data_IF_574181436109
#
_entry.id   IF_574181436109
#
_cell.length_a   1.000
_cell.length_b   1.000
_cell.length_c   1.000
_cell.angle_alpha   90.00
_cell.angle_beta   90.00
_cell.angle_gamma   90.00
#
_symmetry.space_group_name_H-M   'P 1'
#
loop_
_entity.id
_entity.type
_entity.pdbx_description
1 polymer ?
#
# COMPACT_ATOMS: atom_id res chain seq x y z
N UNK A 1 13.17 0.11 29.21
CA UNK A 1 12.90 1.08 28.14
C UNK A 1 12.31 2.32 28.12
N UNK A 2 10.90 2.55 29.04
CA UNK A 2 10.18 3.30 29.07
C UNK A 2 10.37 5.01 28.86
N UNK A 3 11.43 5.26 29.20
CA UNK A 3 11.77 6.80 29.35
C UNK A 3 12.08 7.13 27.92
N UNK A 4 13.17 6.75 27.12
CA UNK A 4 12.95 7.46 25.84
C UNK A 4 12.03 7.89 25.11
N UNK A 5 11.13 7.51 24.99
CA UNK A 5 10.03 7.88 23.78
C UNK A 5 9.19 8.63 24.61
N UNK A 6 9.44 9.71 25.90
CA UNK A 6 8.66 10.87 26.67
C UNK A 6 9.66 12.39 26.30
N UNK A 7 10.57 12.35 26.29
CA UNK A 7 11.26 12.73 25.76
C UNK A 7 11.39 13.56 23.97
N UNK A 8 11.00 12.45 23.75
CA UNK A 8 10.38 12.36 21.75
C UNK A 8 9.13 13.14 21.56
N UNK A 9 8.35 12.51 22.70
CA UNK A 9 7.23 13.33 22.31
C UNK A 9 6.68 15.17 23.13
N UNK A 10 7.76 15.57 23.26
CA UNK A 10 8.29 17.05 23.81
C UNK A 10 9.26 17.47 22.55
N UNK A 11 9.57 16.97 21.90
CA UNK A 11 10.63 17.58 20.78
C UNK A 11 9.32 17.85 19.64
N UNK A 12 9.67 18.97 19.02
CA UNK A 12 8.97 19.84 18.14
C UNK A 12 8.65 18.57 16.52
N UNK A 13 9.20 18.43 16.49
CA UNK A 13 9.74 17.47 14.78
C UNK A 13 9.13 16.07 15.36
N UNK A 14 9.11 15.98 16.31
CA UNK A 14 8.67 14.34 16.55
C UNK A 14 7.36 14.92 17.02
N UNK A 15 6.74 16.02 17.45
CA UNK A 15 5.12 16.30 17.45
C UNK A 15 4.64 16.59 16.01
N UNK A 16 5.09 17.33 15.20
CA UNK A 16 4.57 17.27 13.67
C UNK A 16 5.27 16.11 13.31
N UNK A 17 5.62 15.29 13.78
CA UNK A 17 5.53 13.42 12.71
C UNK A 17 4.10 12.92 13.13
N UNK A 18 3.92 12.73 14.41
CA UNK A 18 2.79 12.35 15.40
C UNK A 18 1.35 13.28 14.97
N UNK A 19 1.28 14.38 14.65
CA UNK A 19 0.46 15.34 14.02
C UNK A 19 -0.27 15.06 12.50
N UNK A 20 0.95 14.60 12.01
CA UNK A 20 1.12 14.17 10.83
C UNK A 20 0.89 12.81 10.45
N UNK A 21 0.52 11.83 10.79
CA UNK A 21 0.08 10.83 11.18
C UNK A 21 -0.97 10.95 12.70
N UNK A 22 -1.70 11.12 12.85
CA UNK A 22 -2.37 11.15 13.98
C UNK A 22 -2.85 9.64 14.76
N UNK A 23 -2.64 8.56 13.62
CA UNK A 23 -2.93 7.23 14.27
C UNK A 23 -1.45 6.91 15.06
N UNK A 24 -0.25 7.04 15.22
CA UNK A 24 0.63 7.24 16.12
C UNK A 24 -0.04 7.25 17.04
N UNK A 25 -0.85 8.05 17.32
CA UNK A 25 -1.21 8.02 19.09
C UNK A 25 -2.04 6.83 19.78
N UNK A 26 -2.88 6.19 18.69
CA UNK A 26 -3.36 4.72 18.87
C UNK A 26 -2.30 3.98 18.86
N UNK A 27 -1.70 3.92 17.86
CA UNK A 27 -0.51 2.56 17.64
C UNK A 27 0.70 2.48 18.68
N UNK A 28 1.18 3.83 19.36
CA UNK A 28 1.98 3.90 20.48
C UNK A 28 1.21 3.27 22.12
N UNK A 29 -0.14 3.26 21.99
CA UNK A 29 -0.72 2.30 23.18
C UNK A 29 -0.40 1.14 23.11
N UNK A 30 -0.14 0.79 22.13
CA UNK A 30 0.25 -0.78 22.37
C UNK A 30 1.35 -1.84 22.67
N UNK A 31 1.56 -2.97 22.70
CA UNK A 31 3.08 -3.32 23.32
C UNK A 31 4.00 -3.22 21.98
N UNK A 32 4.88 -2.90 23.34
CA UNK A 32 6.36 -2.07 22.42
C UNK A 32 7.37 -3.38 22.08
N UNK A 33 6.69 -4.27 22.08
CA UNK A 33 7.93 -5.28 21.97
C UNK A 33 7.10 -6.60 20.58
N UNK A 34 5.90 -5.90 19.79
CA UNK A 34 5.26 -6.85 18.69
C UNK A 34 6.14 -5.87 17.78
N UNK A 35 7.09 -7.21 16.73
CA UNK A 35 7.58 -6.51 15.62
C UNK A 35 6.81 -5.83 14.64
N UNK A 36 5.65 -5.98 14.20
CA UNK A 36 4.74 -4.51 13.75
C UNK A 36 5.01 -3.57 14.42
N UNK A 37 4.86 -3.01 15.50
CA UNK A 37 4.99 -1.68 15.85
C UNK A 37 6.45 -0.96 15.84
N UNK A 38 7.33 -2.00 16.42
CA UNK A 38 8.82 -1.59 15.96
C UNK A 38 9.45 -1.56 14.27
N UNK A 39 8.85 -2.30 13.53
CA UNK A 39 9.19 -1.92 12.20
C UNK A 39 8.29 -0.77 11.73
N UNK A 40 6.91 -0.36 12.33
CA UNK A 40 6.32 0.39 11.53
C UNK A 40 6.66 2.19 11.72
N UNK A 41 7.11 2.31 13.21
CA UNK A 41 8.27 3.20 13.40
C UNK A 41 9.31 3.75 12.32
N UNK A 42 10.30 2.68 12.13
CA UNK A 42 11.14 2.90 11.31
C UNK A 42 10.42 3.29 9.73
N UNK A 43 9.77 2.78 9.27
CA UNK A 43 8.85 3.46 7.97
C UNK A 43 8.66 4.74 8.41
N UNK A 44 7.23 5.04 9.03
CA UNK A 44 7.00 6.64 9.40
C UNK A 44 8.08 7.48 9.32
N UNK A 45 9.24 7.30 10.31
CA UNK A 45 10.34 8.07 10.18
C UNK A 45 11.50 8.17 8.81
N UNK A 46 11.44 6.78 7.88
CA UNK A 46 11.93 6.73 6.25
C UNK A 46 10.74 8.25 5.32
N UNK A 47 9.74 7.75 5.76
CA UNK A 47 9.06 8.54 4.68
C UNK A 47 9.25 9.79 5.16
N UNK A 48 9.09 9.95 6.65
CA UNK A 48 8.95 11.73 6.27
C UNK A 48 10.70 12.37 5.83
N UNK A 49 11.49 11.57 6.72
CA UNK A 49 13.11 12.08 5.97
C UNK A 49 13.16 11.98 4.90
N UNK A 50 12.49 11.23 3.68
CA UNK A 50 12.68 11.36 2.49
C UNK A 50 11.59 12.81 2.49
N UNK A 51 10.42 13.14 3.04
CA UNK A 51 9.32 14.15 2.38
C UNK A 51 10.64 15.52 2.65
N UNK A 52 11.37 15.57 3.88
CA UNK A 52 12.02 16.95 4.15
C UNK A 52 13.14 16.64 2.90
N UNK A 53 13.68 15.61 2.44
CA UNK A 53 14.36 16.22 1.49
C UNK A 53 15.68 15.35 1.75
N UNK A 54 16.12 13.80 2.15
CA UNK A 54 16.82 12.64 2.72
C UNK A 54 18.21 13.48 3.89
N UNK A 55 17.82 14.77 4.46
CA UNK A 55 18.35 15.37 5.20
C UNK A 55 19.49 14.81 6.39
N UNK A 56 20.84 14.11 6.19
CA UNK A 56 21.59 13.69 7.13
C UNK A 56 21.40 13.91 9.02
N UNK A 57 21.02 15.48 8.73
CA UNK A 57 21.09 15.64 10.88
C UNK A 57 19.56 14.84 11.30
N UNK A 58 18.35 14.80 10.77
CA UNK A 58 17.46 14.35 10.93
C UNK A 58 17.85 12.75 11.32
N UNK A 59 18.74 12.02 10.68
CA UNK A 59 18.73 10.96 10.76
C UNK A 59 19.92 10.79 11.93
N UNK A 60 21.05 11.59 12.10
CA UNK A 60 21.65 11.70 13.79
C UNK A 60 20.64 11.47 14.45
N UNK A 61 19.54 12.68 14.71
CA UNK A 61 18.45 12.72 16.06
C UNK A 61 17.96 12.11 16.11
N UNK A 62 16.92 11.31 15.29
CA UNK A 62 16.38 10.00 15.32
C UNK A 62 16.86 8.48 15.08
N UNK A 63 18.31 8.47 15.13
CA UNK A 63 19.37 6.95 15.09
C UNK A 63 19.14 6.22 16.23
N UNK A 64 19.94 7.22 17.27
CA UNK A 64 19.74 6.54 18.51
C UNK A 64 18.00 7.03 19.76
N UNK A 65 17.33 7.65 19.05
CA UNK A 65 16.23 7.65 19.39
C UNK A 65 15.07 6.60 18.76
N UNK A 66 15.29 5.60 17.77
CA UNK A 66 14.23 5.04 17.40
C UNK A 66 14.74 4.32 16.17
N UNK A 67 15.66 4.63 15.60
CA UNK A 67 15.99 4.13 14.32
C UNK A 67 16.45 2.57 14.79
N UNK A 68 17.66 2.81 15.47
CA UNK A 68 19.01 1.35 15.78
C UNK A 68 18.02 0.76 16.96
N UNK A 69 17.79 1.18 18.38
CA UNK A 69 16.89 0.60 18.93
C UNK A 69 15.46 -0.67 18.84
N UNK A 70 15.02 0.04 17.83
CA UNK A 70 13.74 -0.85 17.14
C UNK A 70 14.27 -1.87 15.91
N UNK A 71 15.50 -1.24 15.28
CA UNK A 71 16.29 -2.51 14.40
C UNK A 71 17.45 -3.27 15.01
N UNK A 72 17.60 -3.42 16.00
CA UNK A 72 18.26 -4.49 16.82
C UNK A 72 17.54 -5.16 17.97
N UNK A 73 15.91 -4.72 18.50
CA UNK A 73 15.03 -4.83 18.87
C UNK A 73 14.36 -6.44 17.88
N UNK A 74 13.96 -5.82 16.63
CA UNK A 74 13.97 -6.44 15.44
C UNK A 74 14.71 -7.48 14.82
N UNK A 75 15.73 -7.33 15.31
CA UNK A 75 17.30 -8.53 14.98
C UNK A 75 17.61 -9.29 16.15
N UNK A 76 16.90 -9.43 17.51
CA UNK A 76 16.88 -10.30 18.00
C UNK A 76 15.45 -11.17 18.31
N UNK A 77 15.11 -10.20 17.97
CA UNK A 77 13.52 -10.60 17.81
C UNK A 77 13.52 -12.05 16.85
N UNK A 78 14.55 -12.65 16.27
CA UNK A 78 14.79 -13.34 15.04
C UNK A 78 14.86 -14.48 15.52
N UNK A 79 14.63 -14.94 16.85
CA UNK A 79 14.05 -16.73 17.42
C UNK A 79 12.80 -16.94 16.30
N UNK A 80 13.66 -17.59 15.33
CA UNK A 80 12.70 -17.37 13.84
C UNK A 80 11.67 -18.72 14.05
N UNK A 81 10.17 -18.72 13.44
CA UNK A 81 9.39 -20.18 14.42
C UNK A 81 10.25 -20.61 12.64
N UNK A 82 9.92 -22.57 12.65
CA UNK A 82 10.69 -23.45 12.30
C UNK A 82 10.82 -22.90 10.40
N UNK A 83 9.54 -22.30 10.12
CA UNK A 83 9.25 -21.38 8.62
C UNK A 83 10.46 -20.17 8.66
N UNK A 84 10.89 -19.74 9.27
CA UNK A 84 11.68 -18.63 9.02
C UNK A 84 11.28 -16.79 9.14
N UNK A 85 9.85 -16.89 9.42
CA UNK A 85 9.13 -16.05 10.27
C UNK A 85 9.13 -15.46 11.71
N UNK A 86 8.36 -13.83 11.76
CA UNK A 86 7.95 -13.19 13.15
C UNK A 86 6.82 -13.41 13.54
N UNK A 87 6.93 -13.42 14.61
CA UNK A 87 5.75 -13.49 15.35
C UNK A 87 4.34 -12.15 15.45
N UNK A 88 3.33 -12.30 15.89
CA UNK A 88 2.79 -10.93 15.88
C UNK A 88 1.32 -11.28 16.67
N UNK A 89 0.57 -10.07 17.27
CA UNK A 89 -0.58 -10.40 18.33
C UNK A 89 -1.58 -9.59 18.72
N UNK A 90 -2.77 -8.68 17.87
CA UNK A 90 -2.82 -8.70 16.68
C UNK A 90 -3.96 -9.80 16.19
N UNK A 91 -4.69 -9.30 14.65
CA UNK A 91 -5.27 -10.51 13.77
C UNK A 91 -4.06 -10.20 12.57
N UNK A 92 -2.18 -9.56 13.45
CA UNK A 92 -1.33 -9.32 12.44
C UNK A 92 -0.52 -10.67 13.13
N UNK A 93 -0.69 -11.81 12.66
CA UNK A 93 -0.51 -12.97 13.95
C UNK A 93 -1.37 -12.50 15.01
N UNK A 94 -1.70 -14.06 16.03
CA UNK A 94 -2.59 -13.22 17.56
C UNK A 94 -1.88 -14.04 18.54
N UNK A 95 -2.70 -13.43 19.79
CA UNK A 95 -1.50 -14.50 21.52
C UNK A 95 -2.28 -15.78 20.82
N UNK A 96 -1.79 -16.72 20.27
CA UNK A 96 -2.56 -18.14 20.57
C UNK A 96 -0.78 -18.65 21.21
N UNK A 97 -1.23 -20.15 21.96
CA UNK A 97 -0.04 -20.31 22.72
C UNK A 97 0.74 -21.15 21.93
N UNK A 98 0.88 -21.47 20.98
CA UNK A 98 1.60 -21.91 19.58
C UNK A 98 1.66 -20.60 18.79
N UNK A 99 3.28 -20.40 18.50
CA UNK A 99 4.43 -19.40 18.41
C UNK A 99 4.03 -19.30 16.41
N UNK A 100 2.86 -18.98 15.71
CA UNK A 100 2.82 -18.88 14.50
C UNK A 100 3.37 -17.69 13.87
N UNK A 101 4.50 -17.85 13.13
CA UNK A 101 5.01 -16.71 11.99
C UNK A 101 4.42 -16.25 10.92
N UNK A 102 4.25 -15.19 11.56
CA UNK A 102 3.33 -14.04 10.50
C UNK A 102 3.87 -13.59 9.10
N UNK A 103 3.08 -13.62 7.87
CA UNK A 103 3.82 -13.26 6.78
C UNK A 103 4.16 -11.17 6.81
N UNK A 104 3.05 -10.83 7.52
CA UNK A 104 2.79 -9.21 7.45
C UNK A 104 3.54 -8.93 8.03
N UNK A 105 3.82 -9.17 9.79
CA UNK A 105 5.02 -8.36 10.65
C UNK A 105 6.33 -8.58 9.47
N UNK A 106 6.63 -9.96 9.26
CA UNK A 106 7.88 -10.69 8.34
C UNK A 106 8.17 -9.48 7.51
N UNK A 107 7.03 -9.22 6.61
CA UNK A 107 7.29 -8.10 5.59
C UNK A 107 7.47 -6.42 5.53
N UNK A 108 6.84 -6.52 7.02
CA UNK A 108 7.10 -4.97 6.90
C UNK A 108 8.69 -4.67 7.82
N UNK A 109 8.74 -5.93 8.53
CA UNK A 109 10.80 -5.57 9.41
C UNK A 109 11.45 -5.95 8.16
N UNK A 110 11.08 -6.89 7.02
CA UNK A 110 12.37 -6.85 5.79
C UNK A 110 12.43 -5.07 5.13
N UNK A 111 11.14 -4.99 5.04
CA UNK A 111 11.02 -3.86 4.69
C UNK A 111 11.94 -2.37 5.99
N UNK A 112 12.11 -2.23 6.86
CA UNK A 112 12.19 -1.71 8.11
C UNK A 112 14.06 -1.99 7.70
N UNK A 113 14.02 -2.72 8.46
CA UNK A 113 15.91 -3.46 7.73
C UNK A 113 16.46 -2.50 6.70
N UNK A 114 15.60 -3.18 5.27
CA UNK A 114 15.91 -1.87 4.10
C UNK A 114 15.99 -0.33 4.15
N UNK A 115 15.01 0.11 5.05
CA UNK A 115 14.93 1.81 5.23
C UNK A 115 16.13 1.95 5.86
N UNK A 116 16.29 1.38 7.10
CA UNK A 116 17.36 0.97 8.43
C UNK A 116 18.03 0.96 7.26
N UNK A 117 19.03 0.54 6.09
CA UNK A 117 20.40 0.76 5.80
C UNK A 117 20.59 2.20 4.52
N UNK A 118 19.14 1.86 4.27
CA UNK A 118 19.14 4.07 3.46
C UNK A 118 19.68 4.73 4.26
N UNK A 119 18.99 5.15 5.69
CA UNK A 119 19.50 5.61 7.16
C UNK A 119 20.78 5.48 7.23
N UNK A 120 20.83 4.42 7.31
CA UNK A 120 22.28 3.93 7.35
C UNK A 120 23.60 4.38 6.75
N UNK A 121 23.23 4.11 4.85
CA UNK A 121 24.28 4.63 4.41
C UNK A 121 24.13 5.99 3.87
N UNK A 122 23.09 7.09 4.72
CA UNK A 122 23.29 8.42 4.91
C UNK A 122 24.23 9.53 5.48
N UNK A 123 24.42 8.34 6.47
CA UNK A 123 25.67 8.92 7.62
C UNK A 123 27.00 7.76 7.66
N UNK A 124 27.85 8.80 7.46
CA UNK A 124 29.25 7.63 7.43
C UNK A 124 29.42 6.79 8.43
N UNK A 125 29.28 7.69 9.99
CA UNK A 125 29.39 6.89 10.93
C UNK A 125 28.29 5.24 11.59
N UNK A 126 27.88 5.47 9.68
CA UNK A 126 26.63 3.85 10.29
C UNK A 126 27.00 3.08 9.22
N UNK A 127 27.43 3.02 8.43
CA UNK A 127 28.27 2.21 7.00
C UNK A 127 28.17 0.58 7.44
N UNK A 128 28.41 0.39 8.99
CA UNK A 128 28.61 -0.86 9.43
C UNK A 128 27.29 -1.70 9.61
N UNK A 129 26.35 -0.62 10.26
CA UNK A 129 25.03 -1.12 10.23
C UNK A 129 24.30 -1.38 8.77
N UNK A 130 24.62 -0.51 8.16
CA UNK A 130 23.88 -0.77 6.71
C UNK A 130 24.07 -2.12 6.13
N UNK A 131 25.36 -2.38 6.08
CA UNK A 131 25.94 -3.89 5.34
C UNK A 131 25.21 -5.05 6.16
N UNK A 132 25.43 -4.86 7.80
CA UNK A 132 24.28 -5.79 8.78
C UNK A 132 22.74 -5.97 8.52
N UNK A 133 22.10 -4.73 7.93
CA UNK A 133 20.86 -5.29 7.95
C UNK A 133 19.73 -5.17 6.38
N UNK A 134 21.15 -5.39 5.64
CA UNK A 134 20.61 -5.44 4.02
C UNK A 134 21.18 -6.72 4.06
N UNK A 135 22.35 -7.57 4.80
CA UNK A 135 22.32 -8.53 5.20
C UNK A 135 20.97 -9.42 6.17
N UNK A 136 20.60 -9.27 7.40
CA UNK A 136 19.08 -9.12 7.23
C UNK A 136 18.12 -9.14 6.51
N UNK A 137 17.84 -8.53 5.86
CA UNK A 137 16.98 -8.19 4.78
C UNK A 137 17.11 -9.18 3.81
N UNK A 138 17.60 -9.22 3.38
CA UNK A 138 18.37 -10.57 2.64
C UNK A 138 18.23 -11.71 3.01
N UNK A 139 17.88 -12.17 4.09
CA UNK A 139 17.82 -13.43 5.19
C UNK A 139 16.08 -13.41 4.84
N UNK A 140 15.42 -12.23 5.29
CA UNK A 140 14.34 -12.37 5.59
C UNK A 140 13.32 -12.54 3.97
N UNK A 141 13.58 -11.92 2.89
CA UNK A 141 13.06 -11.72 1.68
C UNK A 141 13.32 -13.27 1.15
N UNK A 142 14.13 -13.72 1.19
CA UNK A 142 14.41 -15.51 0.92
C UNK A 142 13.23 -16.37 1.45
N UNK A 143 13.29 -16.02 2.75
CA UNK A 143 12.23 -16.97 3.47
C UNK A 143 10.79 -16.21 3.02
N UNK A 144 10.28 -15.16 2.95
CA UNK A 144 9.40 -14.97 2.58
C UNK A 144 8.85 -15.61 0.72
N UNK A 145 9.98 -15.18 0.35
CA UNK A 145 9.69 -15.39 -1.07
C UNK A 145 9.00 -17.38 -0.93
N UNK A 146 9.97 -18.17 -0.52
CA UNK A 146 9.48 -19.28 -0.56
C UNK A 146 8.31 -19.95 0.46
N UNK A 147 7.56 -18.98 1.14
CA UNK A 147 6.40 -19.32 1.82
C UNK A 147 4.91 -18.15 0.41
N UNK A 148 5.52 -17.36 0.05
CA UNK A 148 4.82 -16.48 -0.89
C UNK A 148 4.83 -17.02 -2.27
N UNK A 149 5.63 -18.34 -2.53
CA UNK A 149 5.31 -18.78 -3.93
C UNK A 149 3.99 -19.60 -4.15
N UNK A 150 2.99 -19.68 -5.04
CA UNK A 150 1.97 -20.13 -5.43
C UNK A 150 2.71 -20.65 -6.91
N UNK A 151 2.93 -22.09 -7.40
CA UNK A 151 3.31 -22.34 -8.43
C UNK A 151 2.49 -21.79 -9.59
N UNK A 152 2.98 -22.18 -11.05
CA UNK A 152 2.58 -21.74 -12.17
C UNK A 152 1.07 -21.81 -12.34
N UNK A 153 0.78 -22.81 -12.03
CA UNK A 153 -1.16 -23.07 -12.34
C UNK A 153 -1.67 -22.36 -10.86
N UNK A 154 -1.15 -21.68 -10.13
CA UNK A 154 -1.75 -20.66 -8.80
C UNK A 154 -2.19 -21.54 -7.84
N UNK A 155 -2.32 -22.72 -7.95
CA UNK A 155 -3.22 -23.81 -6.84
C UNK A 155 -2.79 -24.10 -5.53
N UNK A 156 -1.58 -23.58 -5.03
CA UNK A 156 -0.72 -24.00 -3.67
C UNK A 156 0.13 -22.97 -3.53
N UNK A 157 -0.03 -22.08 -2.30
CA UNK A 157 0.78 -21.02 -1.65
C UNK A 157 1.39 -21.64 -0.68
N UNK A 158 2.77 -22.37 -0.42
CA UNK A 158 3.50 -23.76 -0.17
C UNK A 158 3.38 -23.35 1.55
N UNK A 159 3.68 -21.85 2.00
CA UNK A 159 3.03 -21.95 3.37
C UNK A 159 2.27 -20.48 3.18
N UNK A 160 0.80 -20.35 4.22
CA UNK A 160 1.28 -19.12 5.27
C UNK A 160 0.61 -20.43 6.30
N UNK A 161 1.06 -20.33 7.33
CA UNK A 161 0.51 -21.00 8.83
C UNK A 161 -0.88 -20.10 8.40
N UNK A 162 -1.28 -20.56 8.47
CA UNK A 162 -3.39 -19.84 8.85
C UNK A 162 -3.59 -20.41 10.55
N UNK A 163 -3.46 -19.26 11.34
CA UNK A 163 -4.48 -19.32 12.79
C UNK A 163 -5.48 -19.85 12.68
N UNK A 164 -6.13 -20.89 13.80
CA UNK A 164 -7.74 -21.11 13.59
C UNK A 164 -8.35 -20.47 13.83
N UNK A 165 -9.66 -19.56 13.33
CA UNK A 165 -10.45 -18.44 13.61
C UNK A 165 -10.86 -18.46 14.93
N UNK A 166 -10.71 -17.24 15.18
CA UNK A 166 -11.29 -17.02 16.55
C UNK A 166 -12.62 -16.71 17.12
N UNK A 167 -12.98 -17.27 18.17
CA UNK A 167 -13.83 -18.34 18.13
C UNK A 167 -15.37 -17.86 18.72
N UNK A 168 -15.24 -16.41 18.53
CA UNK A 168 -16.16 -15.25 19.38
C UNK A 168 -16.86 -14.25 18.32
N UNK A 169 -17.77 -14.59 17.44
CA UNK A 169 -18.70 -13.77 16.55
C UNK A 169 -20.39 -14.09 16.57
N UNK A 170 -20.96 -13.28 17.02
CA UNK A 170 -22.63 -13.61 17.26
C UNK A 170 -23.01 -14.01 15.97
N UNK A 171 -24.15 -14.93 15.52
CA UNK A 171 -25.04 -15.40 14.59
C UNK A 171 -26.07 -13.95 13.83
N UNK A 172 -25.05 -13.49 12.06
CA UNK A 172 -25.46 -13.29 12.00
C UNK A 172 -26.89 -14.56 11.08
N UNK A 173 -27.69 -14.11 11.08
CA UNK A 173 -29.04 -14.71 10.41
C UNK A 173 -28.66 -14.87 8.81
N UNK A 174 -29.44 -15.60 8.37
CA UNK A 174 -30.10 -14.90 6.62
C UNK A 174 -29.05 -15.69 6.10
N UNK A 175 -27.43 -15.82 6.08
CA UNK A 175 -26.40 -16.32 5.28
C UNK A 175 -25.57 -17.24 4.93
N UNK A 176 -26.44 -18.12 4.32
CA UNK A 176 -25.79 -19.63 4.51
C UNK A 176 -24.69 -19.42 2.88
N UNK A 177 -23.27 -19.38 3.56
CA UNK A 177 -22.75 -19.84 2.14
C UNK A 177 -22.14 -20.90 2.40
N UNK A 178 -21.88 -22.34 1.45
CA UNK A 178 -21.93 -23.53 1.07
C UNK A 178 -21.16 -23.41 0.50
N UNK A 179 -19.60 -23.53 0.85
CA UNK A 179 -18.51 -23.98 0.89
C UNK A 179 -18.26 -26.13 0.60
N UNK A 180 -18.25 -25.96 -0.33
CA UNK A 180 -18.16 -27.59 -0.98
C UNK A 180 -17.16 -28.37 0.10
N UNK A 181 -16.73 -29.62 0.41
CA UNK A 181 -15.97 -30.40 1.87
C UNK A 181 -14.43 -30.21 1.24
N UNK A 182 -14.51 -29.94 0.03
CA UNK A 182 -12.92 -30.01 -1.25
C UNK A 182 -12.31 -28.89 -1.38
N UNK A 183 -12.84 -27.59 -0.94
CA UNK A 183 -12.15 -26.41 -1.03
C UNK A 183 -11.01 -25.65 -0.45
N UNK A 184 -9.83 -25.98 -0.95
CA UNK A 184 -8.60 -25.72 -0.62
C UNK A 184 -8.22 -24.45 0.15
N UNK A 185 -8.10 -23.42 0.76
CA UNK A 185 -8.03 -22.47 1.09
C UNK A 185 -6.86 -22.31 1.93
N UNK A 186 -5.51 -22.33 1.00
CA UNK A 186 -4.44 -22.27 1.77
C UNK A 186 -3.36 -22.90 2.74
N UNK A 187 -2.54 -23.19 2.78
CA UNK A 187 -1.84 -23.29 3.66
C UNK A 187 -1.54 -25.10 3.95
N UNK A 188 -0.35 -25.63 5.06
CA UNK A 188 0.03 -26.97 5.47
C UNK A 188 0.54 -26.11 7.29
N UNK A 189 0.29 -27.05 7.82
CA UNK A 189 0.76 -27.02 8.78
C UNK A 189 2.41 -27.14 9.15
N UNK A 190 2.86 -26.63 10.02
CA UNK A 190 4.36 -27.22 10.56
C UNK A 190 4.51 -28.81 9.99
N UNK A 191 3.01 -29.79 10.39
CA UNK A 191 3.51 -31.67 9.97
C UNK A 191 3.11 -31.75 8.56
N UNK A 192 2.93 -30.49 7.86
CA UNK A 192 2.45 -30.76 7.02
C UNK A 192 1.17 -31.06 6.21
N UNK A 193 0.67 -31.30 7.21
CA UNK A 193 -0.90 -31.05 6.69
C UNK A 193 -1.60 -30.22 6.41
N UNK A 194 -2.50 -30.30 5.34
CA UNK A 194 -2.86 -29.47 4.81
C UNK A 194 -4.33 -28.73 5.73
N UNK A 195 -4.28 -27.35 5.67
CA UNK A 195 -5.41 -26.80 6.61
C UNK A 195 -6.80 -26.48 5.78
N UNK A 196 -7.86 -27.41 6.25
CA UNK A 196 -9.25 -27.38 5.34
C UNK A 196 -9.96 -26.43 6.19
N UNK A 197 -10.42 -25.53 4.96
CA UNK A 197 -11.41 -23.67 5.92
C UNK A 197 -12.86 -24.88 5.96
N UNK A 198 -13.03 -25.32 7.42
CA UNK A 198 -14.07 -26.05 7.66
C UNK A 198 -15.87 -25.28 7.32
N UNK A 199 -16.30 -25.16 6.51
CA UNK A 199 -17.06 -24.50 5.91
C UNK A 199 -18.08 -22.99 6.07
N UNK A 200 -17.57 -21.85 7.09
CA UNK A 200 -18.04 -20.79 7.29
C UNK A 200 -16.93 -19.85 6.51
N UNK A 201 -17.30 -18.97 5.87
CA UNK A 201 -17.55 -18.10 4.94
C UNK A 201 -16.61 -17.00 5.56
N UNK A 202 -17.40 -16.92 6.73
CA UNK A 202 -17.28 -15.41 7.38
C UNK A 202 -15.98 -14.61 7.67
N UNK A 203 -14.82 -15.55 7.22
CA UNK A 203 -13.69 -15.08 7.85
C UNK A 203 -12.55 -14.95 6.50
N UNK A 204 -12.52 -14.72 5.36
CA UNK A 204 -11.21 -14.37 4.23
C UNK A 204 -10.25 -13.95 5.40
N UNK A 205 -9.59 -14.52 6.43
CA UNK A 205 -7.82 -13.27 6.78
C UNK A 205 -7.13 -13.52 5.25
N UNK A 206 -7.25 -13.67 4.37
CA UNK A 206 -6.31 -13.55 3.09
C UNK A 206 -6.22 -12.02 2.64
N UNK A 207 -6.89 -11.29 2.82
CA UNK A 207 -6.72 -9.74 2.48
C UNK A 207 -5.62 -9.14 3.93
N UNK A 208 -5.80 -9.71 4.74
CA UNK A 208 -4.36 -9.03 5.81
C UNK A 208 -2.91 -10.02 5.24
N UNK A 209 -2.62 -11.27 4.85
CA UNK A 209 -1.82 -10.87 3.65
C UNK A 209 -0.79 -10.08 2.48
N UNK A 210 -2.01 -8.97 2.21
CA UNK A 210 -2.18 -8.33 1.91
C UNK A 210 -1.58 -6.45 2.65
N UNK A 211 -1.90 -6.62 3.81
CA UNK A 211 -2.02 -5.46 5.06
C UNK A 211 -0.39 -4.59 5.20
N UNK A 212 0.54 -5.70 4.87
CA UNK A 212 1.33 -4.85 4.28
C UNK A 212 2.14 -3.74 3.19
N UNK A 213 1.26 -4.05 2.01
CA UNK A 213 1.72 -3.37 0.79
C UNK A 213 1.22 -1.78 1.24
N UNK A 214 0.67 -1.49 1.59
CA UNK A 214 0.55 0.11 1.81
C UNK A 214 1.70 0.55 2.64
N UNK A 215 2.50 0.04 2.80
CA UNK A 215 4.06 0.21 3.55
C UNK A 215 5.20 -0.69 2.72
N UNK A 216 4.55 -1.36 1.37
CA UNK A 216 5.63 -1.90 0.54
C UNK A 216 6.20 -0.64 0.07
N UNK A 217 7.50 -0.30 0.26
CA UNK A 217 8.30 0.83 0.01
C UNK A 217 9.67 0.25 -0.73
N UNK A 218 9.59 -0.22 -2.04
CA UNK A 218 10.50 -0.70 -2.74
C UNK A 218 11.56 1.01 -3.17
N UNK A 219 12.79 1.07 -3.46
CA UNK A 219 13.38 1.81 -4.58
C UNK A 219 12.47 2.78 -4.73
N UNK A 220 11.32 2.43 -5.62
CA UNK A 220 10.38 3.48 -6.30
C UNK A 220 9.32 3.17 -5.31
N UNK A 221 8.88 3.03 -4.10
CA UNK A 221 7.67 3.25 -3.79
C UNK A 221 6.73 2.54 -3.97
N UNK A 222 5.68 3.34 -4.74
CA UNK A 222 4.79 2.60 -5.92
C UNK A 222 4.80 1.80 -6.69
N UNK A 223 5.70 1.18 -7.35
CA UNK A 223 6.42 0.18 -7.95
C UNK A 223 7.25 -1.00 -7.30
N UNK A 224 6.18 -2.19 -7.28
CA UNK A 224 6.77 -3.13 -7.08
C UNK A 224 8.10 -4.05 -7.73
N UNK A 225 8.74 -5.07 -7.13
CA UNK A 225 9.83 -5.44 -7.90
C UNK A 225 8.79 -6.37 -9.10
N UNK A 226 9.40 -6.68 -10.57
CA UNK A 226 9.08 -7.92 -11.29
C UNK A 226 8.21 -9.00 -10.78
N UNK A 227 9.14 -10.01 -9.85
CA UNK A 227 8.92 -11.05 -9.18
C UNK A 227 7.51 -10.67 -8.15
N UNK A 228 8.03 -10.06 -6.76
CA UNK A 228 6.59 -9.78 -6.16
C UNK A 228 5.18 -9.15 -7.04
N UNK A 229 5.59 -7.99 -8.01
CA UNK A 229 4.07 -8.06 -8.45
C UNK A 229 3.73 -8.89 -9.65
N UNK A 230 4.58 -9.95 -9.74
CA UNK A 230 3.90 -11.52 -10.71
C UNK A 230 3.51 -12.41 -9.67
N UNK A 231 3.77 -12.60 -8.23
CA UNK A 231 2.97 -13.28 -7.31
C UNK A 231 1.91 -12.78 -6.54
N UNK A 232 1.92 -11.11 -6.48
CA UNK A 232 0.68 -10.64 -6.17
C UNK A 232 -0.24 -11.06 -7.22
N UNK A 233 -0.17 -10.91 -8.14
CA UNK A 233 -1.03 -10.97 -9.26
C UNK A 233 -1.59 -12.13 -9.66
N UNK A 234 -0.93 -13.42 -9.09
CA UNK A 234 -1.07 -14.72 -9.06
C UNK A 234 -2.12 -14.76 -8.14
N UNK A 235 -1.85 -14.56 -6.98
CA UNK A 235 -2.44 -14.64 -5.37
C UNK A 235 -3.88 -14.10 -6.35
N UNK A 236 -3.61 -12.87 -6.09
CA UNK A 236 -5.48 -12.02 -6.73
C UNK A 236 -6.14 -13.01 -7.86
N UNK A 237 -5.54 -13.67 -8.76
CA UNK A 237 -6.59 -14.63 -9.72
C UNK A 237 -6.60 -15.33 -8.92
N UNK A 238 -6.03 -16.09 -8.40
CA UNK A 238 -6.37 -17.46 -7.56
C UNK A 238 -7.57 -16.81 -6.56
N UNK A 239 -7.43 -15.73 -5.55
CA UNK A 239 -8.92 -15.22 -4.98
C UNK A 239 -9.54 -15.25 -5.91
N UNK A 240 -9.82 -14.52 -6.98
CA UNK A 240 -11.18 -13.96 -8.02
C UNK A 240 -11.81 -15.34 -8.22
N UNK A 241 -10.78 -16.68 -8.13
CA UNK A 241 -11.14 -17.89 -9.36
C UNK A 241 -11.48 -18.57 -8.06
N UNK A 242 -11.44 -18.48 -6.74
CA UNK A 242 -11.76 -19.19 -5.60
C UNK A 242 -13.58 -19.47 -5.70
N UNK A 243 -13.83 -20.23 -5.56
CA UNK A 243 -15.75 -20.50 -5.46
C UNK A 243 -16.09 -19.55 -3.96
N UNK A 244 -15.57 -18.94 -3.31
CA UNK A 244 -16.20 -18.33 -2.37
C UNK A 244 -16.40 -16.81 -2.73
N UNK A 245 -15.17 -16.49 -3.82
CA UNK A 245 -15.44 -15.19 -4.15
C UNK A 245 -16.04 -15.46 -5.86
N UNK A 246 -16.16 -16.48 -6.81
CA UNK A 246 -16.66 -16.88 -7.81
C UNK A 246 -18.26 -17.03 -7.75
N UNK A 247 -19.05 -17.55 -7.03
CA UNK A 247 -20.04 -17.48 -6.67
C UNK A 247 -21.06 -16.75 -5.65
N UNK A 248 -20.14 -15.56 -4.99
CA UNK A 248 -21.02 -14.63 -4.54
C UNK A 248 -20.81 -13.30 -5.86
N UNK A 249 -21.58 -12.47 -5.21
CA UNK A 249 -21.99 -10.94 -5.90
C UNK A 249 -21.00 -10.09 -6.00
N UNK A 250 -19.79 -10.65 -5.85
CA UNK A 250 -18.67 -10.10 -5.53
C UNK A 250 -17.97 -9.19 -6.84
N UNK A 251 -18.43 -9.36 -7.88
CA UNK A 251 -18.34 -8.40 -9.20
C UNK A 251 -19.55 -7.90 -9.86
N UNK A 252 -21.12 -7.97 -9.27
CA UNK A 252 -22.21 -7.44 -9.14
C UNK A 252 -23.20 -6.54 -8.58
N UNK A 253 -23.47 -7.30 -7.35
CA UNK A 253 -23.69 -6.35 -6.18
C UNK A 253 -23.04 -6.63 -4.75
N UNK A 254 -23.00 -5.72 -3.82
CA UNK A 254 -22.83 -5.71 -2.56
C UNK A 254 -22.95 -6.73 -1.72
N UNK A 255 -21.83 -7.20 -1.35
CA UNK A 255 -21.72 -7.94 -0.60
C UNK A 255 -19.95 -7.94 -0.08
N UNK A 256 -19.86 -6.72 1.01
CA UNK A 256 -18.60 -6.49 1.69
C UNK A 256 -18.66 -7.67 2.85
N UNK A 257 -17.92 -8.73 2.37
CA UNK A 257 -17.99 -10.01 3.38
C UNK A 257 -17.25 -9.43 4.38
N UNK A 258 -16.01 -8.27 4.46
CA UNK A 258 -15.30 -8.11 4.94
C UNK A 258 -15.75 -7.59 6.13
N UNK A 259 -14.93 -7.97 7.95
CA UNK A 259 -14.94 -7.15 8.54
C UNK A 259 -14.78 -5.79 9.21
N UNK A 260 -14.08 -5.25 8.27
CA UNK A 260 -13.40 -4.08 8.15
C UNK A 260 -13.16 -3.56 6.63
N UNK A 261 -13.67 -2.26 6.21
CA UNK A 261 -13.44 -1.67 5.26
C UNK A 261 -12.12 -1.25 4.74
N UNK A 262 -11.21 -1.59 6.14
CA UNK A 262 -10.02 -1.91 5.59
C UNK A 262 -9.24 -3.39 5.03
N UNK A 263 -9.31 -4.30 5.16
CA UNK A 263 -9.47 -5.35 4.02
C UNK A 263 -9.83 -5.21 2.71
N UNK A 264 -11.00 -4.38 2.15
CA UNK A 264 -11.69 -4.26 1.22
C UNK A 264 -10.22 -3.00 0.57
N UNK A 265 -9.62 -2.09 1.24
CA UNK A 265 -8.73 -0.86 1.39
C UNK A 265 -7.33 -2.37 0.87
N UNK A 266 -7.09 -2.97 1.55
CA UNK A 266 -5.97 -3.74 0.74
C UNK A 266 -6.06 -4.69 -0.72
N UNK A 267 -7.81 -5.07 -0.69
CA UNK A 267 -7.58 -6.05 -1.78
C UNK A 267 -7.57 -5.04 -3.11
N UNK A 268 -8.41 -3.65 -3.09
CA UNK A 268 -7.93 -2.64 -3.89
C UNK A 268 -6.69 -1.75 -4.69
N UNK A 269 -5.55 -1.80 -2.71
CA UNK A 269 -4.16 -1.57 -3.07
C UNK A 269 -3.75 -2.56 -3.81
N UNK A 270 -3.68 -4.07 -3.40
CA UNK A 270 -3.05 -4.76 -4.45
C UNK A 270 -3.69 -5.03 -5.45
N UNK A 271 -4.59 -4.90 -6.20
CA UNK A 271 -5.11 -4.64 -7.41
C UNK A 271 -4.46 -3.15 -8.13
N UNK A 272 -4.07 -1.88 -7.43
CA UNK A 272 -3.57 -1.13 -8.00
C UNK A 272 -2.39 -1.14 -8.88
N UNK A 273 -1.66 -2.14 -7.30
CA UNK A 273 -0.11 -2.33 -6.73
C UNK A 273 0.22 -3.53 -8.48
N UNK A 274 -0.78 -4.51 -8.73
CA UNK A 274 -0.65 -5.19 -9.64
C UNK A 274 -0.80 -4.94 -11.22
N UNK A 275 -1.35 -3.57 -11.23
CA UNK A 275 -1.79 -3.16 -12.43
C UNK A 275 -3.07 -3.06 -13.04
N UNK A 276 -4.16 -4.07 -12.26
CA UNK A 276 -5.59 -4.27 -12.85
C UNK A 276 -6.72 -3.82 -12.39
N UNK A 277 -5.99 -2.54 -13.11
CA UNK A 277 -7.13 -1.13 -13.38
C UNK A 277 -8.34 -1.05 -13.36
N UNK A 278 -8.91 -2.12 -13.88
CA UNK A 278 -10.42 -2.75 -14.26
C UNK A 278 -10.90 -3.33 -13.18
N UNK A 279 -10.11 -4.15 -12.29
CA UNK A 279 -10.97 -4.86 -10.82
C UNK A 279 -10.13 -3.48 -9.84
N UNK A 280 -9.50 -3.08 -9.67
CA UNK A 280 -9.46 -1.45 -8.68
C UNK A 280 -10.78 -0.31 -8.50
N UNK A 281 -10.85 -0.46 -9.99
CA UNK A 281 -12.08 0.46 -10.33
C UNK A 281 -12.88 -0.54 -9.47
N UNK A 282 -13.18 -1.74 -9.82
CA UNK A 282 -14.81 -1.95 -9.33
C UNK A 282 -14.72 -2.08 -7.99
N UNK A 283 -13.68 -2.49 -7.37
CA UNK A 283 -13.71 -2.49 -5.97
C UNK A 283 -13.83 -1.17 -5.44
N UNK A 284 -13.42 -0.34 -5.93
CA UNK A 284 -13.28 1.38 -5.29
C UNK A 284 -14.82 1.58 -5.26
N UNK A 285 -15.04 1.29 -6.87
CA UNK A 285 -17.05 1.85 -6.67
C UNK A 285 -17.87 0.87 -5.41
N UNK A 286 -17.66 -0.46 -5.61
CA UNK A 286 -18.36 -1.14 -4.36
C UNK A 286 -17.89 -0.31 -3.45
N UNK A 287 -16.58 -0.02 -2.87
CA UNK A 287 -16.84 0.86 -1.41
C UNK A 287 -17.15 1.94 -1.65
N UNK A 288 -17.18 2.82 -2.10
CA UNK A 288 -18.06 4.33 -2.08
C UNK A 288 -19.43 3.59 -2.14
N UNK A 289 -19.94 2.68 -2.46
CA UNK A 289 -21.33 2.53 -3.13
C UNK A 289 -22.11 1.80 -1.30
N UNK A 290 -20.90 1.19 -0.51
CA UNK A 290 -21.19 0.44 0.26
C UNK A 290 -21.74 1.26 1.63
N UNK A 291 -20.90 2.55 1.54
CA UNK A 291 -21.10 3.99 2.42
C UNK A 291 -21.68 4.46 1.89
N UNK A 292 -22.51 4.68 1.09
CA UNK A 292 -23.54 5.41 0.34
C UNK A 292 -24.70 4.63 1.44
N UNK A 293 -24.75 3.54 0.60
CA UNK A 293 -26.36 2.28 1.10
C UNK A 293 -26.17 2.43 2.61
N UNK A 294 -25.23 2.37 3.18
CA UNK A 294 -24.97 1.68 4.90
C UNK A 294 -25.33 3.18 5.46
N UNK A 295 -24.89 4.50 5.34
CA UNK A 295 -25.24 5.56 5.72
C UNK A 295 -26.19 6.35 5.40
N UNK A 296 -26.87 6.80 4.31
CA UNK A 296 -27.63 7.54 3.79
C UNK A 296 -28.99 7.80 4.48
N UNK A 297 -29.06 6.21 4.66
CA UNK A 297 -30.52 5.79 5.95
C UNK A 297 -30.37 6.67 7.13
N UNK A 298 -29.32 6.96 7.63
CA UNK A 298 -29.04 7.54 8.92
C UNK A 298 -29.52 8.87 9.47
N UNK A 299 -29.61 9.64 8.05
CA UNK A 299 -29.79 11.13 8.06
C UNK A 299 -31.12 11.70 9.11
N UNK A 300 -31.70 10.99 9.47
CA UNK A 300 -33.00 11.63 10.23
C UNK A 300 -32.78 12.31 11.30
N UNK A 301 -31.84 11.46 12.15
CA UNK A 301 -31.50 11.56 13.90
C UNK A 301 -30.12 11.43 14.25
N UNK A 302 -29.40 11.99 12.87
CA UNK A 302 -27.97 12.20 12.95
C UNK A 302 -27.55 13.67 13.72
N UNK A 303 -26.75 13.84 14.71
CA UNK A 303 -26.24 15.04 15.07
C UNK A 303 -25.08 16.23 13.85
N UNK A 304 -24.02 15.09 13.20
CA UNK A 304 -23.68 15.64 12.24
C UNK A 304 -24.71 14.93 10.63
N UNK A 305 -24.28 16.05 10.17
CA UNK A 305 -24.85 15.96 8.85
C UNK A 305 -23.73 15.21 7.99
N UNK A 306 -24.04 14.05 7.63
CA UNK A 306 -23.58 12.86 7.27
C UNK A 306 -23.20 13.25 6.06
N UNK A 307 -21.76 13.29 4.73
CA UNK A 307 -21.57 13.84 3.59
C UNK A 307 -22.09 12.14 2.93
N UNK A 308 -23.18 12.03 1.35
CA UNK A 308 -22.75 11.33 0.88
C UNK A 308 -21.15 10.58 0.45
N UNK A 309 -20.34 11.40 0.71
CA UNK A 309 -19.03 11.04 0.50
C UNK A 309 -18.03 10.66 2.34
N UNK A 310 -18.66 10.26 3.03
CA UNK A 310 -18.20 9.13 3.87
C UNK A 310 -17.46 8.66 3.62
N UNK A 311 -16.49 7.65 4.44
CA UNK A 311 -15.40 6.68 4.73
C UNK A 311 -15.58 6.11 5.95
N UNK A 312 -16.24 4.84 6.52
CA UNK A 312 -16.41 4.58 8.03
C UNK A 312 -15.17 4.52 8.57
N UNK A 313 -15.55 5.35 10.29
CA UNK A 313 -14.52 5.51 11.02
C UNK A 313 -13.48 5.59 10.12
N UNK A 314 -13.32 6.68 9.44
CA UNK A 314 -12.13 7.48 8.64
C UNK A 314 -12.43 8.64 8.36
N UNK A 315 -13.03 9.53 7.57
CA UNK A 315 -13.37 11.03 7.24
C UNK A 315 -14.82 11.11 7.00
N UNK A 316 -15.36 12.25 7.05
CA UNK A 316 -16.28 12.96 7.11
C UNK A 316 -15.73 13.78 5.39
N UNK A 317 -16.49 13.65 4.53
CA UNK A 317 -15.70 14.55 3.73
C UNK A 317 -16.75 15.79 2.35
N UNK A 318 -16.85 16.74 2.78
CA UNK A 318 -17.89 17.75 1.81
C UNK A 318 -17.77 17.41 0.27
N UNK A 319 -18.99 17.94 -0.04
CA UNK A 319 -19.01 17.98 -1.73
C UNK A 319 -18.07 19.02 -2.52
N UNK A 320 -17.43 19.77 -1.81
CA UNK A 320 -16.16 20.82 -2.62
C UNK A 320 -15.05 19.88 -1.88
N UNK A 321 -14.96 19.05 -1.30
CA UNK A 321 -13.91 18.12 -0.57
C UNK A 321 -12.97 18.98 0.53
N UNK A 322 -13.21 19.76 0.92
CA UNK A 322 -13.34 19.60 2.96
C UNK A 322 -13.45 18.91 3.64
N UNK A 323 -12.08 18.86 4.12
CA UNK A 323 -12.71 17.90 5.19
C UNK A 323 -13.61 18.30 6.21
N UNK A 324 -14.69 17.32 6.36
CA UNK A 324 -15.47 17.91 7.44
C UNK A 324 -15.26 17.20 9.05
N UNK A 325 -14.11 16.18 9.36
CA UNK A 325 -13.92 15.56 10.57
C UNK A 325 -13.91 14.22 10.50
N UNK A 326 -13.68 13.76 11.81
CA UNK A 326 -13.98 11.95 12.27
C UNK A 326 -15.32 11.80 12.56
N UNK A 327 -15.75 10.93 11.93
CA UNK A 327 -17.76 10.44 12.08
C UNK A 327 -17.61 10.00 13.39
N UNK A 328 -17.24 10.29 14.72
CA UNK A 328 -17.19 10.16 16.01
C UNK A 328 -16.99 9.14 16.19
N UNK A 329 -16.72 8.14 15.22
CA UNK A 329 -16.03 6.44 15.69
C UNK A 329 -14.52 7.24 15.56
N UNK A 330 -13.79 7.05 16.83
CA UNK A 330 -11.96 7.75 16.46
C UNK A 330 -11.52 6.20 15.92
N UNK A 331 -12.43 4.82 15.45
CA UNK A 331 -11.50 3.95 15.21
C UNK A 331 -11.56 3.83 13.28
N UNK A 332 -10.62 4.46 12.99
CA UNK A 332 -9.60 5.17 13.37
C UNK A 332 -8.43 5.36 12.26
N UNK A 333 -7.47 6.41 12.89
CA UNK A 333 -6.91 6.93 11.37
C UNK A 333 -5.87 5.73 10.80
N UNK A 334 -5.54 4.60 11.42
CA UNK A 334 -5.08 3.79 10.31
C UNK A 334 -5.52 3.60 8.69
N UNK A 335 -7.06 3.92 9.25
CA UNK A 335 -8.11 3.67 7.84
C UNK A 335 -7.93 4.76 6.79
N UNK A 336 -7.93 6.10 7.45
CA UNK A 336 -7.66 7.23 7.07
C UNK A 336 -6.10 7.04 6.32
N UNK A 337 -5.36 6.71 6.77
CA UNK A 337 -3.73 6.94 6.27
C UNK A 337 -3.99 5.64 4.90
N UNK A 338 -4.44 4.21 5.23
CA UNK A 338 -4.60 3.47 4.44
C UNK A 338 -5.82 4.11 2.91
N UNK A 339 -6.29 4.97 2.66
CA UNK A 339 -6.87 5.81 2.10
C UNK A 339 -6.25 6.48 1.40
N UNK A 340 -5.63 7.94 2.11
CA UNK A 340 -4.30 8.27 1.56
C UNK A 340 -3.47 7.65 0.90
N UNK A 341 -2.75 6.54 1.01
CA UNK A 341 -2.35 5.48 0.41
C UNK A 341 -2.39 5.28 -0.72
N UNK A 342 -4.13 4.71 -1.40
CA UNK A 342 -4.76 4.29 -2.04
C UNK A 342 -4.75 5.58 -3.12
N UNK A 343 -5.49 7.02 -2.62
CA UNK A 343 -5.39 8.21 -3.59
C UNK A 343 -4.07 7.79 -3.98
N UNK A 344 -2.78 7.99 -3.23
CA UNK A 344 -1.30 8.49 -3.66
C UNK A 344 -0.73 7.20 -5.07
N UNK A 345 -1.73 5.82 -4.70
CA UNK A 345 -1.51 4.92 -5.57
C UNK A 345 -1.96 4.99 -7.18
N UNK A 346 -2.84 5.12 -6.45
CA UNK A 346 -4.08 5.67 -8.20
C UNK A 346 -3.71 6.61 -8.86
N UNK A 347 -2.88 8.08 -8.23
CA UNK A 347 -2.42 9.05 -8.75
C UNK A 347 -0.82 8.76 -8.93
N UNK A 348 -0.48 7.48 -8.64
CA UNK A 348 0.86 7.16 -9.05
C UNK A 348 2.24 7.76 -9.17
N UNK A 349 2.34 8.60 -8.57
CA UNK A 349 3.54 10.56 -8.49
C UNK A 349 4.23 9.26 -7.86
N UNK A 350 5.45 8.75 -7.84
CA UNK A 350 6.33 7.99 -6.94
C UNK A 350 7.65 9.04 -6.77
N UNK A 351 7.81 9.76 -6.02
CA UNK A 351 9.22 10.51 -5.52
C UNK A 351 10.18 9.46 -4.53
N UNK A 352 10.40 8.62 -4.66
CA UNK A 352 11.09 7.71 -3.40
C UNK A 352 12.82 7.45 -3.98
N UNK A 353 12.87 7.53 -5.70
CA UNK A 353 14.35 8.13 -6.17
C UNK A 353 14.62 9.36 -5.99
N UNK A 354 15.23 10.30 -5.59
CA UNK A 354 16.00 11.53 -5.56
C UNK A 354 16.25 12.06 -6.74
N UNK A 355 16.50 11.28 -7.46
CA UNK A 355 16.83 11.75 -9.13
C UNK A 355 16.03 11.29 -10.58
N UNK A 356 14.73 10.93 -9.99
CA UNK A 356 13.87 10.12 -10.64
C UNK A 356 12.20 10.67 -10.13
N UNK A 357 11.35 11.40 -10.55
CA UNK A 357 10.22 11.50 -10.42
C UNK A 357 9.02 10.58 -11.30
N UNK A 358 8.79 9.66 -10.98
CA UNK A 358 7.73 8.87 -11.72
C UNK A 358 6.29 9.17 -11.81
N UNK A 359 5.69 9.24 -12.53
CA UNK A 359 4.06 9.52 -12.99
C UNK A 359 3.56 8.59 -13.79
N UNK A 360 2.89 7.44 -13.02
CA UNK A 360 2.34 5.99 -13.15
C UNK A 360 0.95 6.10 -13.15
N UNK A 361 0.18 6.54 -13.53
CA UNK A 361 -1.95 6.69 -13.31
C UNK A 361 -1.84 5.39 -13.02
N UNK A 362 -3.37 5.34 -11.93
CA UNK A 362 -3.90 4.07 -11.75
C UNK A 362 -5.44 4.01 -11.90
N UNK A 363 -5.72 5.25 -11.86
CA UNK A 363 -7.48 5.75 -11.68
C UNK A 363 -7.99 4.74 -12.57
N UNK A 364 -9.37 4.30 -12.50
CA UNK A 364 -10.22 3.63 -12.75
C UNK A 364 -10.58 3.92 -14.23
N UNK A 365 -11.13 2.95 -14.66
CA UNK A 365 -11.25 3.19 -16.32
C UNK A 365 -12.68 4.09 -16.55
N UNK A 366 -13.36 4.04 -15.99
CA UNK A 366 -14.83 5.05 -15.56
C UNK A 366 -14.23 6.82 -15.52
N UNK A 367 -13.24 7.13 -14.76
CA UNK A 367 -12.45 8.12 -14.83
C UNK A 367 -11.80 8.84 -15.82
N UNK A 368 -12.40 10.13 -16.33
CA UNK A 368 -11.87 10.78 -17.00
C UNK A 368 -10.79 11.16 -17.22
N UNK A 369 -10.00 11.54 -15.79
CA UNK A 369 -8.88 12.32 -15.30
C UNK A 369 -8.76 12.42 -13.65
N UNK A 370 -7.50 12.95 -13.42
CA UNK A 370 -7.35 13.44 -12.22
C UNK A 370 -6.54 14.71 -11.89
N UNK A 371 -6.97 15.72 -11.12
CA UNK A 371 -6.41 17.22 -11.39
C UNK A 371 -5.74 17.46 -9.72
N UNK A 372 -4.37 17.63 -9.27
CA UNK A 372 -4.02 17.96 -8.28
C UNK A 372 -3.27 20.01 -8.30
N UNK A 373 -2.92 20.03 -6.62
CA UNK A 373 -2.68 21.17 -6.75
C UNK A 373 -2.11 21.20 -5.33
N UNK A 374 -0.80 21.94 -5.03
CA UNK A 374 0.22 22.11 -4.44
C UNK A 374 0.65 20.74 -3.65
N UNK A 375 0.91 19.81 -4.44
CA UNK A 375 0.64 18.48 -4.11
C UNK A 375 3.04 17.91 -3.62
N UNK A 376 2.83 17.83 -2.05
CA UNK A 376 4.38 18.23 -1.99
C UNK A 376 5.09 16.91 -2.42
N UNK A 377 6.41 16.82 -3.03
CA UNK A 377 7.19 15.97 -3.47
C UNK A 377 9.07 16.52 -3.05
N UNK A 378 9.34 15.73 -2.67
CA UNK A 378 10.89 15.37 -2.53
C UNK A 378 11.54 14.93 -3.84
N UNK A 379 12.46 15.58 -4.18
CA UNK A 379 13.41 15.44 -5.73
C UNK A 379 14.72 16.30 -5.57
N UNK A 380 15.27 16.02 -6.69
CA UNK A 380 17.25 16.75 -6.27
C UNK A 380 16.24 17.74 -7.21
N UNK A 381 16.28 19.10 -7.02
CA UNK A 381 16.15 20.19 -7.98
C UNK A 381 17.50 21.10 -7.79
N UNK A 382 17.78 21.96 -8.22
CA UNK A 382 18.78 23.46 -8.70
C UNK A 382 19.04 23.48 -6.97
N UNK A 383 18.07 23.97 -6.74
CA UNK A 383 18.25 24.75 -4.88
C UNK A 383 16.94 24.14 -4.33
N UNK A 384 17.93 23.28 -3.17
CA UNK A 384 17.03 22.59 -2.09
C UNK A 384 16.55 21.21 -2.45
N UNK A 385 15.47 20.69 -1.80
CA UNK A 385 14.90 18.85 -2.09
C UNK A 385 13.77 18.78 -1.90
N UNK A 386 12.71 19.41 -2.06
CA UNK A 386 11.92 19.89 -1.89
C UNK A 386 10.59 20.61 -3.11
N UNK A 387 9.58 20.43 -3.10
CA UNK A 387 8.90 21.74 -4.19
C UNK A 387 7.52 21.25 -3.92
N UNK A 388 6.63 21.85 -4.75
CA UNK A 388 5.45 21.91 -4.40
C UNK A 388 4.85 21.47 -5.97
N UNK A 389 4.24 20.35 -6.61
CA UNK A 389 3.76 20.68 -8.29
C UNK A 389 1.83 20.46 -8.45
N UNK A 390 1.85 21.38 -9.35
CA UNK A 390 0.39 21.04 -10.45
C UNK A 390 0.62 19.46 -10.96
N UNK A 391 -0.55 18.93 -11.07
CA UNK A 391 -0.61 18.03 -12.19
C UNK A 391 -2.58 17.95 -12.64
N UNK A 392 -2.48 18.23 -13.62
CA UNK A 392 -3.44 17.79 -14.64
C UNK A 392 -3.50 17.07 -15.57
N UNK A 393 -4.49 15.94 -15.27
CA UNK A 393 -4.32 14.58 -16.44
C UNK A 393 -5.61 13.92 -16.77
N UNK A 394 -5.81 14.15 -18.28
CA UNK A 394 -7.19 13.47 -18.89
C UNK A 394 -7.08 12.36 -19.57
N UNK A 395 -7.57 11.52 -20.16
CA UNK A 395 -8.14 10.59 -21.03
C UNK A 395 -8.96 11.31 -21.93
N UNK A 396 -8.36 10.99 -23.19
CA UNK A 396 -9.66 11.89 -24.22
C UNK A 396 -9.74 9.97 -25.52
N UNK A 397 -11.24 10.29 -26.08
CA UNK A 397 -11.20 9.28 -26.79
C UNK A 397 -9.81 8.95 -27.63
N UNK A 398 -9.19 9.77 -27.89
CA UNK A 398 -7.55 8.87 -28.66
C UNK A 398 -6.44 8.84 -27.82
N UNK A 399 -6.30 9.27 -26.51
CA UNK A 399 -5.11 9.23 -26.11
C UNK A 399 -5.19 9.99 -24.68
N UNK A 400 -3.88 10.91 -24.21
CA UNK A 400 -4.06 11.68 -23.28
C UNK A 400 -3.55 12.62 -23.20
N UNK A 401 -4.08 13.71 -22.51
CA UNK A 401 -3.11 15.28 -22.00
C UNK A 401 -2.78 14.75 -20.54
N UNK A 402 -1.28 15.62 -20.03
CA UNK A 402 -1.01 15.50 -18.94
C UNK A 402 -0.33 17.13 -19.23
N UNK A 403 -0.83 17.91 -18.23
CA UNK A 403 0.17 19.00 -17.77
C UNK A 403 0.46 19.04 -16.57
N UNK A 404 2.25 18.80 -16.32
CA UNK A 404 2.74 18.82 -14.80
C UNK A 404 3.27 20.46 -14.90
N UNK A 405 3.22 20.94 -13.54
CA UNK A 405 3.79 22.71 -13.45
C UNK A 405 4.77 21.90 -12.41
N UNK A 406 5.89 22.41 -11.91
CA UNK A 406 6.56 22.75 -11.10
C UNK A 406 7.20 24.33 -10.98
N UNK A 407 7.27 24.96 -9.66
CA UNK A 407 7.76 25.65 -9.06
C UNK A 407 9.67 25.79 -9.38
N UNK A 408 10.49 24.49 -9.41
CA UNK A 408 11.67 24.31 -9.70
C UNK A 408 11.59 23.67 -10.89
N UNK A 409 13.19 23.04 -11.77
CA UNK A 409 13.52 21.92 -12.30
C UNK A 409 13.25 21.22 -12.27
N UNK A 410 12.38 20.15 -12.60
CA UNK A 410 12.49 18.23 -12.53
C UNK A 410 13.77 18.31 -13.22
N UNK A 411 14.86 17.79 -12.69
CA UNK A 411 15.66 16.72 -13.31
C UNK A 411 15.46 15.93 -14.41
N UNK A 412 14.39 15.12 -13.91
CA UNK A 412 14.29 14.13 -14.72
C UNK A 412 12.97 12.98 -14.38
N UNK A 413 11.69 13.52 -15.20
CA UNK A 413 10.44 12.59 -15.19
C UNK A 413 10.39 11.40 -15.98
N UNK A 414 10.11 10.26 -15.13
CA UNK A 414 9.49 8.84 -15.95
C UNK A 414 7.60 8.98 -16.23
N UNK A 415 6.90 9.29 -17.17
CA UNK A 415 5.76 9.08 -17.46
C UNK A 415 5.54 7.40 -17.83
N UNK A 416 4.63 6.93 -16.92
CA UNK A 416 4.53 5.55 -18.26
C UNK A 416 2.44 5.86 -18.49
N UNK A 417 2.16 5.93 -20.20
CA UNK A 417 1.27 6.34 -20.16
C UNK A 417 0.34 5.10 -20.65
N UNK A 418 -1.44 5.24 -20.50
CA UNK A 418 -2.14 3.73 -20.93
C UNK A 418 -3.31 4.47 -19.65
N UNK A 419 -3.84 2.68 -19.83
CA UNK A 419 -3.81 1.75 -20.70
C UNK A 419 -4.26 1.97 -22.25
N UNK A 420 -3.80 1.05 -22.68
CA UNK A 420 -3.77 1.31 -24.51
C UNK A 420 -4.15 0.34 -24.93
N UNK A 421 -5.44 -0.43 -25.82
CA UNK A 421 -5.77 -1.23 -26.42
C UNK A 421 -4.38 -2.24 -27.07
N UNK A 422 -4.95 -3.58 -27.75
CA UNK A 422 -3.66 -4.83 -27.60
C UNK A 422 -3.17 -4.64 -28.88
N UNK A 423 -3.73 -4.21 -29.60
CA UNK A 423 -3.20 -3.67 -31.45
C UNK A 423 -2.21 -2.66 -31.42
N UNK A 424 -2.32 -1.51 -30.51
CA UNK A 424 -2.19 -0.41 -30.54
C UNK A 424 -0.11 -0.62 -29.96
N UNK A 425 0.31 -0.86 -31.29
CA UNK A 425 2.24 -1.49 -30.83
C UNK A 425 3.03 -0.52 -30.99
N UNK A 426 2.71 0.93 -31.64
CA UNK A 426 2.98 1.91 -31.24
C UNK A 426 2.14 2.70 -30.94
N UNK A 427 2.97 3.91 -30.25
CA UNK A 427 1.74 5.56 -29.67
C UNK A 427 2.75 6.25 -30.43
N UNK A 428 2.26 7.79 -30.88
CA UNK A 428 2.41 8.76 -31.10
C UNK A 428 2.24 9.89 -29.70
N UNK A 429 3.46 10.68 -29.44
CA UNK A 429 3.08 11.92 -28.04
C UNK A 429 3.93 12.71 -28.92
N UNK A 430 3.07 13.80 -28.46
CA UNK A 430 3.53 15.21 -28.41
C UNK A 430 4.41 15.36 -27.10
N UNK A 431 5.14 15.84 -26.68
CA UNK A 431 6.01 16.40 -25.51
C UNK A 431 6.61 17.74 -25.56
N UNK A 432 6.47 18.88 -24.56
CA UNK A 432 7.03 20.24 -25.11
C UNK A 432 6.03 21.07 -26.59
N UNK A 433 5.37 19.81 -27.57
CA UNK A 433 5.52 20.17 -28.76
C UNK A 433 6.28 19.36 -29.46
N UNK A 434 7.50 18.60 -29.26
CA UNK A 434 7.97 17.54 -30.03
C UNK A 434 7.74 16.85 -30.09
N UNK A 435 7.72 16.05 -31.35
CA UNK A 435 6.54 14.66 -31.89
C UNK A 435 7.62 12.95 -31.60
N UNK A 436 7.02 12.20 -31.04
CA UNK A 436 8.16 11.12 -30.27
C UNK A 436 6.92 10.32 -31.20
N UNK A 437 7.49 8.58 -31.34
CA UNK A 437 7.09 7.52 -31.55
C UNK A 437 7.28 6.31 -30.83
N UNK A 438 6.40 6.44 -29.27
CA UNK A 438 6.72 5.26 -28.35
C UNK A 438 6.42 4.36 -28.93
N UNK A 439 7.40 2.76 -28.88
CA UNK A 439 7.30 0.92 -28.79
C UNK A 439 6.11 0.96 -27.27
N UNK A 440 5.30 0.37 -27.83
CA UNK A 440 3.89 0.25 -26.33
C UNK A 440 4.59 -1.49 -25.87
N UNK A 441 4.68 -1.42 -24.54
CA UNK A 441 5.03 -3.11 -23.87
C UNK A 441 3.18 -3.41 -23.10
N UNK A 442 3.89 -4.74 -23.33
CA UNK A 442 2.05 -5.74 -23.17
C UNK A 442 2.30 -5.80 -21.32
N UNK A 443 1.45 -4.88 -20.61
CA UNK A 443 0.79 -5.51 -18.95
C UNK A 443 -0.19 -5.23 -18.12
N UNK A 444 -0.17 -6.46 -17.50
CA UNK A 444 -1.74 -7.09 -17.17
C UNK A 444 -2.80 -6.90 -18.59
N UNK A 445 -2.21 -7.55 -19.40
CA UNK A 445 -3.27 -7.54 -20.79
C UNK A 445 -3.68 -6.29 -21.55
N UNK A 446 -2.99 -4.98 -21.36
CA UNK A 446 -3.21 -4.12 -21.79
C UNK A 446 -1.49 -3.92 -22.77
N UNK A 447 -1.62 -2.55 -23.27
CA UNK A 447 -0.59 -2.15 -23.76
C UNK A 447 -0.26 -0.43 -23.19
N UNK A 448 1.08 -0.55 -22.71
CA UNK A 448 1.22 0.84 -22.25
C UNK A 448 2.91 1.38 -22.99
N UNK A 449 2.98 3.02 -22.87
CA UNK A 449 4.67 3.18 -23.52
C UNK A 449 5.08 3.95 -21.63
N UNK A 450 6.28 4.20 -22.27
CA UNK A 450 7.33 4.72 -21.10
C UNK A 450 7.79 5.94 -21.76
N UNK A 451 7.54 7.28 -21.58
CA UNK A 451 8.22 8.37 -21.64
C UNK A 451 9.45 9.01 -20.64
N UNK A 452 10.32 9.63 -20.95
CA UNK A 452 11.24 10.19 -20.27
C UNK A 452 11.56 12.06 -20.64
N UNK A 453 11.21 12.43 -19.68
CA UNK A 453 11.27 14.08 -19.83
C UNK A 453 12.80 14.31 -19.04
N UNK A 454 13.45 15.78 -19.35
CA UNK A 454 14.58 16.10 -18.39
C UNK A 454 14.82 17.11 -18.46
N UNK A 455 14.73 17.91 -16.59
CA UNK A 455 15.41 18.99 -16.79
C UNK A 455 13.88 20.20 -17.12
N UNK A 456 12.75 20.01 -16.57
CA UNK A 456 11.38 20.65 -17.01
C UNK A 456 10.82 21.10 -15.82
N UNK A 457 10.60 22.31 -15.96
CA UNK A 457 9.58 23.19 -14.80
C UNK A 457 8.17 22.99 -15.56
N UNK A 458 7.55 23.35 -16.80
CA UNK A 458 6.97 22.65 -17.18
C UNK A 458 6.49 21.84 -18.44
N UNK A 459 5.76 20.61 -18.21
CA UNK A 459 5.79 19.47 -19.49
C UNK A 459 4.45 18.83 -19.47
N UNK A 460 4.34 19.39 -20.90
CA UNK A 460 3.06 18.92 -21.49
C UNK A 460 3.40 17.79 -22.08
N UNK A 461 2.44 16.61 -22.02
CA UNK A 461 2.38 15.36 -23.31
C UNK A 461 1.09 15.20 -23.62
N UNK A 462 0.88 15.21 -24.98
CA UNK A 462 -0.39 14.60 -25.27
C UNK A 462 0.04 13.68 -26.00
N UNK A 463 -1.02 12.81 -26.40
CA UNK A 463 -0.79 11.31 -27.26
C UNK A 463 -1.79 11.24 -28.05
N UNK A 464 -1.48 10.03 -29.54
CA UNK A 464 -2.41 9.74 -30.50
C UNK A 464 -2.29 8.57 -29.88
N UNK A 465 -3.55 7.49 -30.05
CA UNK A 465 -3.05 6.22 -30.76
C UNK A 465 -3.60 6.36 -32.23
N UNK A 466 -2.81 6.20 -33.39
CA UNK A 466 -2.99 5.63 -34.82
C UNK A 466 -3.88 4.20 -34.58
N UNK A 467 -5.03 4.20 -35.12
CA UNK A 467 -6.35 2.77 -34.85
C UNK A 467 -5.03 2.23 -35.85
#
# INVERSE_FOLDING_TARGET
MANALIPWLKDEDAQKIVEVFPSIRGYLKGDREDPLYQALIVHMAYRYWRKMGWDPAFVKKAWYAFIDPNLTSLSSQREINELGLLGGNSPWGVPQQEGGGALTPSMTAYLAFKMGAQFAKAVLEYQEKASEWEKIAGKLKAKINLQLTAPATGLKVDSPQLFPAVSHIPEQRGIQGTIGPFAWLYGLTLMKTPILYHQNIRRFDAPSLMAFLPFYMNYHGVRLDNTFSKNLKHTLIFLRESLPLKNTAFQQHNLVTYRDSVEHLYMCYASLCADQVKVSGELLNALIHYTYDEFAPIAEKADNALSPYLIPGCFNIAPDGRNLGATGDEGGARKVALFLELVRLMIGLDDHDPDVLYFYPRIPRSWTGLKLTNWPISHRFDHGRTSKIELDYQRTLKGENINLRSNKTLQKIVIRLGPYPMNTRMLRASVNGENQTLRTFVQTGMRWATLSARRVLNLRVTTSSSQ
#
